data_IF_193287143088
#
_entry.id   IF_193287143088
#
_cell.length_a   1.000
_cell.length_b   1.000
_cell.length_c   1.000
_cell.angle_alpha   90.00
_cell.angle_beta   90.00
_cell.angle_gamma   90.00
#
_symmetry.space_group_name_H-M   'P 1'
#
loop_
_entity.id
_entity.type
_entity.pdbx_description
1 polymer ?
#
# COMPACT_ATOMS: atom_id res chain seq x y z
N UNK A 1 -11.87 45.72 32.84
CA UNK A 1 -10.96 45.95 32.04
C UNK A 1 -10.58 44.64 32.07
N UNK A 2 -10.37 42.98 31.50
CA UNK A 2 -10.08 41.62 31.83
C UNK A 2 -8.76 41.88 31.32
N UNK A 3 -7.73 41.80 31.93
CA UNK A 3 -6.27 41.95 31.37
C UNK A 3 -5.98 40.73 30.66
N UNK A 4 -5.89 40.71 29.13
CA UNK A 4 -5.67 39.36 28.86
C UNK A 4 -3.74 38.93 29.04
N UNK A 5 -3.74 38.17 29.64
CA UNK A 5 -2.39 37.94 30.18
C UNK A 5 -2.13 36.66 28.78
N UNK A 6 -0.92 37.20 28.14
CA UNK A 6 -0.51 36.30 27.35
C UNK A 6 0.13 35.14 27.50
N UNK A 7 -0.70 34.15 26.84
CA UNK A 7 -0.67 33.13 26.68
C UNK A 7 1.08 32.68 25.77
N UNK A 8 1.91 33.14 26.61
CA UNK A 8 3.20 32.65 26.21
C UNK A 8 3.88 31.21 26.38
N UNK A 9 3.87 30.58 25.80
CA UNK A 9 4.09 28.73 26.19
C UNK A 9 5.40 29.04 26.31
N UNK A 10 5.99 28.89 27.74
CA UNK A 10 7.25 28.54 28.33
C UNK A 10 7.96 27.39 28.33
N UNK A 11 7.46 26.47 27.08
CA UNK A 11 8.13 25.05 26.73
C UNK A 11 9.13 25.03 25.92
N UNK A 12 10.13 24.45 25.42
CA UNK A 12 11.08 24.44 24.29
C UNK A 12 10.51 25.38 22.95
N UNK A 13 11.37 25.99 22.55
CA UNK A 13 10.56 26.32 21.06
C UNK A 13 11.01 25.63 19.70
N UNK A 14 9.92 25.75 19.13
CA UNK A 14 10.05 24.57 18.02
C UNK A 14 11.29 25.24 17.14
N UNK A 15 10.95 26.78 17.01
CA UNK A 15 12.19 27.40 16.42
C UNK A 15 13.27 27.01 16.85
N UNK A 16 14.84 26.93 16.44
CA UNK A 16 15.80 27.13 16.74
C UNK A 16 16.63 28.18 15.66
N UNK A 17 17.21 29.04 16.41
CA UNK A 17 17.85 30.36 16.00
C UNK A 17 19.46 30.22 16.43
N UNK A 18 20.11 29.37 16.80
CA UNK A 18 21.39 29.06 17.50
C UNK A 18 22.18 27.72 16.61
N UNK A 19 23.42 28.75 16.03
CA UNK A 19 24.26 28.30 15.22
C UNK A 19 24.60 26.26 15.77
N UNK A 20 24.54 25.91 16.99
CA UNK A 20 24.57 24.48 17.46
C UNK A 20 23.18 24.36 17.24
N UNK A 21 22.69 22.83 17.40
CA UNK A 21 21.13 22.15 17.36
C UNK A 21 21.19 21.84 18.74
N UNK A 22 20.22 22.59 19.71
CA UNK A 22 20.73 22.69 21.11
C UNK A 22 19.98 21.20 21.51
N UNK A 23 20.38 20.78 22.60
CA UNK A 23 19.95 19.21 23.09
C UNK A 23 18.80 19.17 23.83
N UNK A 24 18.16 20.39 23.95
CA UNK A 24 16.85 20.66 24.53
C UNK A 24 15.90 20.48 23.46
N UNK A 25 15.52 19.90 22.44
CA UNK A 25 14.64 19.65 21.49
C UNK A 25 13.34 19.07 22.41
N UNK A 26 12.40 19.13 22.42
CA UNK A 26 11.19 18.38 22.21
C UNK A 26 11.01 17.63 21.10
N UNK A 27 11.73 16.56 20.80
CA UNK A 27 11.78 15.84 19.21
C UNK A 27 10.52 15.58 19.22
N UNK A 28 9.89 15.83 17.94
CA UNK A 28 8.61 15.77 17.63
C UNK A 28 7.97 13.91 17.98
N UNK A 29 7.06 13.55 18.64
CA UNK A 29 6.37 12.15 19.02
C UNK A 29 6.29 11.62 17.78
N UNK A 30 6.91 10.60 17.32
CA UNK A 30 6.83 9.83 16.14
C UNK A 30 6.16 8.74 16.71
N UNK A 31 4.78 9.19 16.20
CA UNK A 31 3.24 8.25 16.41
C UNK A 31 3.96 6.74 16.06
N UNK A 32 4.79 6.63 14.85
CA UNK A 32 4.86 5.30 13.90
C UNK A 32 5.48 4.89 14.75
N UNK A 33 6.52 5.02 15.79
CA UNK A 33 7.04 4.23 16.80
C UNK A 33 6.85 3.65 18.03
N UNK A 34 6.93 2.42 18.11
CA UNK A 34 6.38 2.05 19.61
C UNK A 34 6.51 2.52 20.81
N UNK A 35 5.75 2.83 21.71
CA UNK A 35 5.81 4.16 22.84
C UNK A 35 5.79 5.61 21.87
N UNK A 36 5.36 5.96 21.10
CA UNK A 36 5.09 6.90 20.44
C UNK A 36 6.63 7.66 20.16
N UNK A 37 7.69 6.80 20.12
CA UNK A 37 9.40 6.77 20.22
C UNK A 37 9.74 7.60 21.52
N UNK A 38 9.04 7.50 22.81
CA UNK A 38 9.19 8.15 23.84
C UNK A 38 10.31 7.50 24.69
N UNK A 39 10.74 5.84 24.56
CA UNK A 39 12.13 5.62 24.64
C UNK A 39 13.41 6.35 23.98
N UNK A 40 13.14 6.03 22.13
CA UNK A 40 14.01 6.83 21.66
C UNK A 40 14.32 8.24 22.03
N UNK A 41 13.35 8.88 22.55
CA UNK A 41 13.80 10.54 22.66
C UNK A 41 14.38 10.94 23.81
N UNK A 42 14.56 9.83 24.79
CA UNK A 42 15.08 10.32 25.72
C UNK A 42 16.55 10.30 26.50
N UNK A 43 16.93 9.71 25.87
CA UNK A 43 18.58 8.87 25.97
C UNK A 43 19.86 8.19 25.41
N UNK A 44 19.33 8.19 24.15
CA UNK A 44 20.29 7.37 22.98
C UNK A 44 21.50 8.23 22.70
N UNK A 45 21.61 9.31 22.69
CA UNK A 45 22.45 10.41 21.94
C UNK A 45 23.14 10.87 23.67
N UNK A 46 23.19 10.95 25.00
CA UNK A 46 23.67 10.86 26.44
C UNK A 46 24.54 10.39 26.72
N UNK A 47 24.64 8.86 25.90
CA UNK A 47 25.04 7.43 26.50
C UNK A 47 26.39 7.20 26.01
N UNK A 48 27.45 6.42 26.74
CA UNK A 48 29.23 5.83 26.22
C UNK A 48 27.95 4.22 26.10
N UNK A 49 28.63 3.79 24.92
CA UNK A 49 28.44 2.33 24.50
C UNK A 49 27.98 1.41 24.41
N UNK A 50 28.62 1.20 26.33
CA UNK A 50 28.14 0.37 27.26
C UNK A 50 26.76 0.84 28.09
N UNK A 51 26.20 2.52 28.46
CA UNK A 51 24.84 2.55 28.68
C UNK A 51 24.10 2.23 27.60
N UNK A 52 24.56 2.82 26.89
CA UNK A 52 23.38 2.47 25.29
C UNK A 52 22.96 1.23 25.55
N UNK A 53 23.13 -0.31 25.39
CA UNK A 53 23.49 -1.18 25.22
C UNK A 53 22.17 -1.79 26.55
N UNK A 54 22.97 -1.39 27.41
CA UNK A 54 21.94 -1.25 28.71
C UNK A 54 20.63 -0.11 28.67
N UNK A 55 20.36 0.62 28.12
CA UNK A 55 19.35 1.04 27.63
C UNK A 55 18.46 0.65 26.52
N UNK A 56 19.17 -0.04 25.74
CA UNK A 56 18.14 -0.25 24.59
C UNK A 56 17.34 -1.75 24.86
N UNK A 57 17.99 -2.45 25.91
CA UNK A 57 17.53 -3.67 26.69
C UNK A 57 16.10 -3.67 27.70
N UNK A 58 16.56 -2.00 28.47
CA UNK A 58 15.34 -1.27 29.20
C UNK A 58 14.00 -0.91 27.88
N UNK A 59 14.52 -0.50 26.92
CA UNK A 59 13.33 -0.03 26.24
C UNK A 59 12.69 -1.52 25.96
N UNK A 60 13.44 -1.94 25.14
CA UNK A 60 12.92 -3.50 24.78
C UNK A 60 11.97 -4.33 26.27
N UNK A 61 12.39 -4.29 26.95
CA UNK A 61 11.63 -4.67 28.72
C UNK A 61 10.26 -3.74 28.75
N UNK A 62 10.00 -2.54 28.15
CA UNK A 62 9.02 -1.86 28.09
C UNK A 62 8.22 -1.83 26.84
N UNK A 63 8.75 -2.27 25.76
CA UNK A 63 8.50 -2.84 24.35
C UNK A 63 7.43 -4.11 24.79
N UNK A 64 8.48 -5.17 25.51
CA UNK A 64 7.94 -6.48 26.02
C UNK A 64 6.53 -6.45 26.69
N UNK A 65 6.40 -5.56 27.65
CA UNK A 65 5.54 -5.45 28.53
C UNK A 65 4.20 -5.07 27.85
N UNK A 66 3.83 -4.34 27.33
CA UNK A 66 2.51 -3.90 26.61
C UNK A 66 2.60 -4.57 24.97
N UNK A 67 1.32 -5.87 25.13
CA UNK A 67 0.63 -6.31 24.13
C UNK A 67 0.91 -5.37 22.27
N UNK A 68 0.35 -4.21 23.02
CA UNK A 68 -0.45 -3.37 21.84
C UNK A 68 0.87 -3.05 21.09
N UNK A 69 2.06 -2.57 21.62
CA UNK A 69 3.35 -2.15 21.63
C UNK A 69 4.43 -3.23 20.94
N UNK A 70 4.03 -4.62 21.36
CA UNK A 70 4.90 -5.43 20.59
C UNK A 70 4.25 -5.75 19.76
N UNK A 71 3.30 -5.81 19.35
CA UNK A 71 2.10 -5.85 18.03
C UNK A 71 2.41 -4.86 17.02
N UNK A 72 2.71 -3.25 17.49
CA UNK A 72 2.65 -2.54 16.45
C UNK A 72 4.73 -2.41 15.94
N UNK A 73 5.60 -2.97 16.94
CA UNK A 73 6.41 -2.93 16.01
C UNK A 73 6.75 -4.09 15.01
N UNK A 74 5.56 -5.42 15.46
CA UNK A 74 5.98 -6.35 14.02
C UNK A 74 5.18 -5.78 13.05
N UNK A 75 4.34 -5.05 13.09
CA UNK A 75 3.90 -4.33 11.76
C UNK A 75 4.15 -3.24 11.13
N UNK A 76 5.01 -2.67 12.27
CA UNK A 76 6.06 -1.32 11.71
C UNK A 76 6.89 -2.10 10.69
N UNK A 77 7.40 -3.20 10.87
CA UNK A 77 8.22 -4.01 10.61
C UNK A 77 8.10 -4.32 8.91
N UNK A 78 6.85 -5.22 8.83
CA UNK A 78 6.55 -5.27 7.85
C UNK A 78 5.45 -4.57 6.75
N UNK A 79 5.00 -3.29 7.23
CA UNK A 79 4.73 -2.38 6.71
C UNK A 79 6.06 -1.34 6.06
N UNK A 80 7.28 -1.47 6.82
CA UNK A 80 8.43 -0.63 6.22
C UNK A 80 9.00 -1.39 5.00
N UNK A 81 9.55 -2.95 5.58
CA UNK A 81 9.49 -3.82 4.25
C UNK A 81 8.56 -3.52 3.21
N UNK A 82 7.46 -3.16 2.90
CA UNK A 82 6.55 -3.28 1.94
C UNK A 82 6.79 -1.62 1.21
N UNK A 83 6.69 -0.57 2.19
CA UNK A 83 7.25 0.65 1.77
C UNK A 83 8.87 0.81 0.99
N UNK A 84 9.71 0.09 1.37
CA UNK A 84 11.03 0.06 0.53
C UNK A 84 11.13 -0.95 -0.42
N UNK A 85 9.58 -2.13 -0.46
CA UNK A 85 10.10 -2.65 -2.06
C UNK A 85 9.37 -2.22 -3.02
N UNK A 86 8.72 -1.62 -2.31
CA UNK A 86 7.37 -0.61 -3.23
C UNK A 86 7.06 0.60 -3.24
N UNK A 87 6.82 1.86 -4.95
CA UNK A 87 6.74 2.99 -4.50
C UNK A 87 5.47 3.55 -3.71
N UNK A 88 5.53 3.07 -3.01
CA UNK A 88 4.68 3.67 -1.99
C UNK A 88 5.23 4.70 -0.40
N UNK A 89 4.27 5.86 -0.85
CA UNK A 89 4.65 7.32 0.35
C UNK A 89 4.85 6.60 2.08
N UNK A 90 5.59 7.08 2.40
CA UNK A 90 6.04 6.99 3.85
C UNK A 90 4.96 7.30 5.03
N UNK A 91 3.97 7.99 4.27
CA UNK A 91 3.41 8.58 5.51
C UNK A 91 1.89 7.13 5.25
N UNK A 92 2.07 6.58 4.62
CA UNK A 92 1.02 5.20 4.75
C UNK A 92 1.53 4.42 6.29
N UNK A 93 2.57 4.45 6.77
CA UNK A 93 2.60 3.93 7.90
C UNK A 93 2.39 4.23 8.99
N UNK A 94 2.38 5.68 8.99
CA UNK A 94 1.26 6.50 10.22
C UNK A 94 -0.01 6.28 10.19
N UNK A 95 -0.30 6.04 8.50
CA UNK A 95 -2.18 6.27 8.55
C UNK A 95 -2.13 4.36 9.31
N UNK A 96 -1.43 3.97 8.92
CA UNK A 96 -1.80 2.02 9.58
C UNK A 96 -1.74 1.86 10.79
N UNK A 97 0.11 2.40 11.14
CA UNK A 97 0.12 2.36 12.94
C UNK A 97 -1.32 3.08 13.93
N UNK A 98 -1.51 4.24 13.44
CA UNK A 98 -2.97 4.84 14.42
C UNK A 98 -4.34 4.24 13.89
N UNK A 99 -4.67 3.43 12.72
CA UNK A 99 -5.33 2.84 12.71
C UNK A 99 -5.32 1.20 13.32
N UNK A 100 -4.50 0.80 13.58
CA UNK A 100 -3.85 -0.28 14.41
C UNK A 100 -4.46 -0.10 15.70
N UNK A 101 -3.68 0.72 16.06
CA UNK A 101 -4.36 1.38 17.84
C UNK A 101 -5.58 1.32 17.52
N UNK A 102 -6.23 1.85 16.66
CA UNK A 102 -7.67 2.11 17.08
C UNK A 102 -8.53 0.72 17.07
N UNK A 103 -7.88 0.11 16.52
CA UNK A 103 -8.42 -1.51 16.08
C UNK A 103 -8.21 -2.59 17.41
N UNK A 104 -6.82 -2.42 18.06
CA UNK A 104 -6.37 -2.79 19.20
C UNK A 104 -7.36 -2.68 20.24
N UNK A 105 -7.31 -1.05 20.55
CA UNK A 105 -8.23 -0.49 21.68
C UNK A 105 -9.60 -1.20 21.64
N UNK A 106 -10.17 -1.25 20.32
CA UNK A 106 -11.83 -1.68 20.36
C UNK A 106 -11.31 -3.53 20.03
N UNK A 107 -10.17 -4.04 20.67
CA UNK A 107 -10.25 -5.36 21.42
C UNK A 107 -9.86 -6.73 19.88
N UNK A 108 -9.78 -5.91 19.09
CA UNK A 108 -9.01 -6.56 17.28
C UNK A 108 -7.87 -7.51 17.93
N UNK A 109 -8.11 -8.88 17.57
CA UNK A 109 -6.82 -9.86 17.52
C UNK A 109 -7.30 -11.00 16.14
N UNK A 110 -5.91 -10.50 15.80
CA UNK A 110 -5.81 -10.76 14.04
C UNK A 110 -4.14 -11.65 13.84
N UNK A 111 -4.37 -12.27 12.84
CA UNK A 111 -2.31 -12.65 12.75
C UNK A 111 -1.92 -11.20 12.27
N UNK A 112 -0.62 -11.02 12.69
CA UNK A 112 -0.15 -9.78 12.58
C UNK A 112 0.66 -9.55 11.42
N UNK A 113 1.46 -10.42 10.70
CA UNK A 113 1.75 -10.37 9.58
C UNK A 113 0.50 -9.98 8.40
N UNK A 114 -0.72 -10.59 8.62
CA UNK A 114 -1.80 -10.72 7.78
C UNK A 114 -2.43 -9.16 7.78
N UNK A 115 -2.31 -8.65 8.93
CA UNK A 115 -3.27 -7.26 9.45
C UNK A 115 -2.45 -6.45 8.61
N UNK A 116 -1.23 -6.81 9.04
CA UNK A 116 -0.08 -5.67 8.37
C UNK A 116 -0.64 -5.03 6.87
N UNK A 117 -0.48 -6.38 6.06
CA UNK A 117 -0.61 -6.14 4.78
C UNK A 117 -1.79 -5.75 4.36
N UNK A 118 -2.94 -5.84 5.17
CA UNK A 118 -4.35 -5.50 4.98
C UNK A 118 -4.71 -4.55 5.55
N UNK A 119 -4.24 -3.45 6.42
CA UNK A 119 -4.43 -2.24 6.51
C UNK A 119 -3.16 -1.37 5.69
N UNK A 120 -1.98 -2.03 5.17
CA UNK A 120 -1.64 -1.35 4.27
C UNK A 120 -2.20 -1.14 2.68
N UNK A 121 -2.65 -2.34 2.40
CA UNK A 121 -4.41 -2.38 1.42
C UNK A 121 -5.09 -1.01 1.46
N UNK A 122 -5.67 -1.81 2.78
CA UNK A 122 -6.79 -0.79 2.84
C UNK A 122 -6.85 1.01 2.83
N UNK A 123 -5.70 1.45 3.70
CA UNK A 123 -5.04 2.72 3.97
C UNK A 123 -4.80 3.14 2.15
N UNK A 124 -3.98 2.20 1.13
CA UNK A 124 -3.69 2.49 -0.30
C UNK A 124 -5.05 2.84 -0.89
N UNK A 125 -6.05 1.85 -0.55
CA UNK A 125 -7.42 2.17 -1.33
C UNK A 125 -7.61 3.68 -1.01
N UNK A 126 -7.98 3.86 0.65
CA UNK A 126 -8.65 5.28 1.05
C UNK A 126 -7.71 6.49 0.31
N UNK A 127 -6.30 6.22 0.11
CA UNK A 127 -6.21 7.00 -0.27
C UNK A 127 -5.85 7.11 -2.01
N UNK A 128 -6.41 6.20 -2.62
CA UNK A 128 -6.42 5.96 -3.83
C UNK A 128 -5.04 5.83 -4.48
N UNK A 129 -3.93 5.20 -3.68
CA UNK A 129 -2.93 4.82 -4.24
C UNK A 129 -2.93 3.31 -5.11
N UNK A 130 -2.35 3.26 -5.84
CA UNK A 130 -2.62 2.04 -6.81
C UNK A 130 -1.74 0.84 -6.41
N UNK A 131 -2.37 -0.18 -5.60
CA UNK A 131 -2.01 -1.42 -4.76
C UNK A 131 -2.93 -2.36 -4.95
N UNK A 132 -2.02 -3.60 -5.51
CA UNK A 132 -2.66 -5.03 -5.77
C UNK A 132 -2.39 -5.96 -4.55
N UNK A 133 -3.39 -6.36 -3.95
CA UNK A 133 -3.03 -7.47 -2.96
C UNK A 133 -1.71 -8.62 -3.26
N UNK A 134 -2.12 -8.87 -4.21
CA UNK A 134 -0.84 -10.33 -5.08
C UNK A 134 0.48 -9.56 -4.75
N UNK A 135 0.79 -8.46 -5.16
CA UNK A 135 1.98 -7.55 -5.31
C UNK A 135 2.20 -7.19 -3.45
N UNK A 136 1.31 -7.24 -2.72
CA UNK A 136 1.66 -6.91 -1.13
C UNK A 136 2.27 -8.46 -0.80
N UNK A 137 1.10 -9.48 -1.17
CA UNK A 137 1.93 -11.10 -0.47
C UNK A 137 2.82 -11.42 -1.58
N UNK A 138 2.93 -10.69 -2.75
CA UNK A 138 4.69 -11.61 -3.10
C UNK A 138 5.85 -10.55 -2.46
N UNK A 139 5.78 -9.27 -1.86
CA UNK A 139 7.00 -8.54 -1.28
C UNK A 139 7.07 -9.25 -0.06
N UNK A 140 5.67 -9.80 0.87
CA UNK A 140 5.65 -10.17 2.10
C UNK A 140 5.61 -11.69 2.41
N UNK A 141 5.36 -12.62 1.31
CA UNK A 141 6.19 -13.85 1.54
C UNK A 141 4.55 -14.61 2.13
N UNK A 142 3.51 -13.80 2.29
CA UNK A 142 2.80 -14.65 3.13
C UNK A 142 1.50 -15.49 2.53
N UNK A 143 1.15 -16.59 3.28
CA UNK A 143 0.40 -17.77 2.70
C UNK A 143 -0.91 -16.94 2.71
N UNK A 144 -1.65 -16.59 1.66
CA UNK A 144 -2.71 -15.34 1.16
C UNK A 144 -4.08 -16.44 1.49
N UNK A 145 -4.05 -17.27 1.72
CA UNK A 145 -5.33 -17.43 2.55
C UNK A 145 -5.87 -17.36 3.56
N UNK A 146 -5.30 -16.87 4.69
CA UNK A 146 -5.91 -15.59 5.45
C UNK A 146 -6.61 -14.94 5.28
N UNK A 147 -5.69 -13.56 4.19
CA UNK A 147 -5.80 -12.38 4.06
C UNK A 147 -7.67 -11.68 3.62
N UNK A 148 -8.00 -12.38 3.31
CA UNK A 148 -9.41 -12.01 2.46
C UNK A 148 -10.42 -12.08 4.11
N UNK A 149 -10.18 -12.50 4.82
CA UNK A 149 -11.29 -12.83 6.56
C UNK A 149 -10.72 -11.53 6.84
N UNK A 150 -9.18 -11.72 7.18
CA UNK A 150 -8.85 -10.40 7.72
C UNK A 150 -9.26 -8.96 7.13
N UNK A 151 -9.05 -8.92 5.69
CA UNK A 151 -9.46 -7.48 5.48
C UNK A 151 -11.12 -7.34 5.50
N UNK A 152 -11.88 -8.57 5.20
CA UNK A 152 -13.10 -8.32 5.86
C UNK A 152 -13.70 -8.01 7.34
N UNK A 153 -12.68 -8.76 8.01
CA UNK A 153 -12.57 -8.24 9.61
C UNK A 153 -12.45 -7.23 9.40
N UNK A 154 -11.89 -6.75 9.39
CA UNK A 154 -11.41 -4.83 9.64
C UNK A 154 -12.37 -4.32 8.85
N UNK A 155 -12.93 -4.33 7.60
CA UNK A 155 -14.01 -3.20 6.97
C UNK A 155 -15.37 -3.50 8.05
N UNK A 156 -15.27 -4.55 8.53
CA UNK A 156 -16.22 -4.40 9.53
C UNK A 156 -16.33 -3.68 10.78
N UNK A 157 -15.18 -4.18 10.99
CA UNK A 157 -15.02 -3.21 12.70
C UNK A 157 -14.57 -1.62 12.29
N UNK A 158 -14.15 -0.72 10.65
CA UNK A 158 -13.85 0.31 10.57
C UNK A 158 -14.99 0.69 9.89
N UNK A 159 -15.85 0.08 9.75
CA UNK A 159 -17.78 0.26 9.12
C UNK A 159 -17.25 1.50 7.64
N UNK A 160 -16.23 0.89 7.22
CA UNK A 160 -15.49 1.88 6.18
C UNK A 160 -16.18 0.74 4.67
N UNK A 161 -16.89 1.56 4.18
CA UNK A 161 -17.81 1.52 2.74
C UNK A 161 -16.84 1.69 1.31
N UNK A 162 -15.20 1.70 2.24
CA UNK A 162 -13.71 1.64 1.22
C UNK A 162 -14.77 0.80 -0.30
N UNK A 163 -15.29 1.47 -1.69
CA UNK A 163 -15.80 1.11 -2.04
C UNK A 163 -14.45 0.27 -3.43
N UNK A 164 -14.39 -1.15 -4.30
CA UNK A 164 -13.15 -1.08 -5.01
C UNK A 164 -13.67 -0.55 -6.43
N UNK A 165 -13.42 1.00 -6.46
CA UNK A 165 -14.08 1.99 -7.77
C UNK A 165 -13.38 1.34 -8.91
N UNK A 166 -14.09 1.40 -10.21
CA UNK A 166 -13.84 1.11 -11.17
C UNK A 166 -12.10 2.16 -11.72
N UNK A 167 -12.12 3.35 -10.59
CA UNK A 167 -10.96 3.63 -10.77
C UNK A 167 -9.68 3.06 -10.54
N UNK A 168 -9.34 2.04 -9.47
CA UNK A 168 -8.22 1.13 -9.58
C UNK A 168 -7.90 0.64 -11.13
N UNK A 169 -8.82 -0.17 -12.06
CA UNK A 169 -8.84 -0.55 -12.91
C UNK A 169 -7.68 0.24 -14.44
N UNK A 170 -8.48 1.35 -14.21
CA UNK A 170 -7.73 2.31 -15.15
C UNK A 170 -6.39 3.02 -14.63
N UNK A 171 -6.27 2.67 -13.35
CA UNK A 171 -4.63 3.25 -12.61
C UNK A 171 -4.05 2.11 -13.06
N UNK A 172 -4.56 0.63 -13.02
CA UNK A 172 -3.85 -0.49 -12.93
C UNK A 172 -2.89 -0.52 -14.16
N UNK A 173 -4.21 -0.47 -15.50
CA UNK A 173 -3.72 -0.20 -17.00
C UNK A 173 -2.71 0.54 -17.54
N UNK A 174 -3.23 1.80 -16.47
CA UNK A 174 -2.04 3.05 -16.48
C UNK A 174 -0.52 2.50 -16.62
N UNK A 175 -0.49 1.86 -15.57
CA UNK A 175 1.22 1.59 -14.89
C UNK A 175 1.01 0.20 -15.74
N UNK A 176 0.08 -0.88 -16.63
CA UNK A 176 0.79 -1.59 -17.14
C UNK A 176 1.74 -1.05 -18.62
N UNK A 177 0.72 -0.19 -18.90
CA UNK A 177 1.34 0.36 -20.33
C UNK A 177 2.57 1.31 -19.85
N UNK A 178 2.56 1.55 -19.22
CA UNK A 178 4.16 2.19 -18.62
C UNK A 178 5.08 1.40 -18.34
N UNK A 179 4.93 0.34 -18.20
CA UNK A 179 6.37 -0.44 -17.86
C UNK A 179 6.43 -1.64 -18.77
N UNK A 180 5.56 -1.45 -20.48
CA UNK A 180 5.76 -1.90 -21.50
C UNK A 180 6.90 -1.03 -22.27
N UNK A 181 8.13 -1.67 -22.99
CA UNK A 181 8.87 -0.99 -23.22
C UNK A 181 8.20 -0.69 -24.83
N UNK A 182 7.87 0.47 -25.07
CA UNK A 182 7.14 1.18 -26.39
C UNK A 182 7.24 2.83 -26.62
N UNK A 183 7.24 3.55 -27.34
CA UNK A 183 7.34 4.52 -27.84
C UNK A 183 6.06 5.76 -26.91
N UNK A 184 6.45 6.86 -26.33
CA UNK A 184 5.14 7.54 -26.02
C UNK A 184 4.10 7.69 -26.30
N UNK A 185 3.81 8.06 -27.94
CA UNK A 185 2.63 8.02 -28.70
C UNK A 185 1.97 6.36 -28.54
N UNK A 186 2.65 5.29 -29.09
CA UNK A 186 2.18 4.07 -28.83
C UNK A 186 1.54 3.86 -27.28
N UNK A 187 2.02 4.26 -26.58
CA UNK A 187 1.42 4.08 -25.08
C UNK A 187 0.09 5.01 -25.14
N UNK A 188 0.16 5.69 -25.10
CA UNK A 188 -0.96 6.64 -25.12
C UNK A 188 -2.32 6.56 -26.27
N UNK A 189 -1.70 5.85 -27.16
CA UNK A 189 -3.04 5.31 -27.83
C UNK A 189 -3.39 3.76 -27.38
N UNK A 190 -2.72 2.92 -26.86
CA UNK A 190 -2.54 1.31 -26.34
C UNK A 190 -3.72 1.78 -25.03
N UNK A 191 -3.22 2.69 -24.55
CA UNK A 191 -3.88 3.17 -22.96
C UNK A 191 -5.62 3.34 -23.61
N UNK A 192 -5.89 4.16 -24.71
CA UNK A 192 -7.12 4.30 -25.12
C UNK A 192 -7.32 3.56 -25.57
N UNK A 193 -7.33 2.40 -26.09
CA UNK A 193 -7.72 1.63 -27.01
C UNK A 193 -8.28 -0.08 -26.28
N UNK A 194 -7.48 -0.01 -24.81
CA UNK A 194 -7.34 -0.90 -23.97
C UNK A 194 -8.84 -0.03 -22.92
N UNK A 195 -9.02 0.68 -22.69
CA UNK A 195 -10.46 1.26 -22.21
C UNK A 195 -11.44 1.01 -22.93
N UNK A 196 -11.38 1.49 -24.02
CA UNK A 196 -12.48 1.78 -24.90
C UNK A 196 -13.22 -0.62 -24.63
N UNK A 197 -12.08 -1.57 -24.91
CA UNK A 197 -12.14 -2.79 -24.96
C UNK A 197 -12.53 -3.16 -23.50
N UNK A 198 -12.47 -2.37 -22.31
CA UNK A 198 -12.85 -2.71 -21.16
C UNK A 198 -14.59 -2.21 -20.59
N UNK A 199 -14.82 -1.18 -21.49
CA UNK A 199 -16.06 -0.27 -21.59
C UNK A 199 -16.76 -1.20 -22.21
N UNK A 200 -16.49 -2.03 -23.56
CA UNK A 200 -17.20 -2.49 -24.26
C UNK A 200 -17.30 -4.31 -23.48
N UNK A 201 -16.20 -4.31 -23.00
CA UNK A 201 -16.32 -5.82 -22.01
C UNK A 201 -17.52 -5.56 -20.69
N UNK A 202 -17.29 -4.79 -20.04
CA UNK A 202 -18.55 -3.82 -19.16
C UNK A 202 -19.75 -4.12 -19.67
N UNK A 203 -20.22 -3.54 -20.74
CA UNK A 203 -21.39 -3.52 -21.17
C UNK A 203 -22.31 -5.16 -21.81
N UNK A 204 -20.91 -5.68 -22.11
CA UNK A 204 -21.39 -7.13 -22.57
C UNK A 204 -21.11 -7.89 -21.32
N UNK A 205 -21.14 -7.62 -20.39
CA UNK A 205 -21.51 -8.03 -18.65
C UNK A 205 -20.22 -9.04 -18.68
N UNK A 206 -18.95 -9.14 -19.46
CA UNK A 206 -17.89 -10.30 -19.48
C UNK A 206 -17.15 -10.12 -18.80
N UNK A 207 -17.35 -9.10 -17.00
CA UNK A 207 -16.57 -8.93 -16.70
C UNK A 207 -17.18 -9.47 -14.95
N UNK A 208 -18.35 -10.04 -15.04
CA UNK A 208 -19.09 -10.77 -13.91
C UNK A 208 -18.54 -12.05 -13.59
N UNK A 209 -18.18 -11.79 -12.64
CA UNK A 209 -17.84 -12.88 -11.49
C UNK A 209 -16.34 -13.21 -11.81
N UNK A 210 -15.72 -12.21 -13.09
CA UNK A 210 -14.07 -11.66 -13.01
C UNK A 210 -13.15 -11.38 -12.29
N UNK A 211 -12.45 -11.78 -12.43
CA UNK A 211 -11.18 -10.71 -11.99
C UNK A 211 -11.16 -9.30 -12.93
N UNK A 212 -11.48 -8.34 -12.56
CA UNK A 212 -11.44 -6.92 -13.76
C UNK A 212 -9.65 -6.82 -13.98
N UNK A 213 -8.96 -7.06 -13.35
CA UNK A 213 -7.44 -6.55 -13.42
C UNK A 213 -7.12 -8.23 -14.99
N UNK A 214 -7.51 -9.00 -14.41
CA UNK A 214 -7.02 -10.39 -15.42
C UNK A 214 -7.86 -9.81 -17.08
N UNK A 215 -8.76 -9.28 -17.07
CA UNK A 215 -9.84 -9.00 -18.05
C UNK A 215 -8.80 -7.76 -18.76
N UNK A 216 -8.33 -6.75 -18.01
CA UNK A 216 -7.33 -5.74 -18.37
C UNK A 216 -5.99 -5.94 -18.71
N UNK A 217 -5.53 -7.26 -18.30
CA UNK A 217 -4.19 -7.65 -18.78
C UNK A 217 -4.41 -8.10 -20.30
N UNK A 218 -5.64 -9.42 -20.19
CA UNK A 218 -5.92 -9.22 -21.93
C UNK A 218 -6.12 -8.39 -22.83
N UNK A 219 -7.24 -7.10 -22.69
CA UNK A 219 -6.90 -6.47 -23.00
C UNK A 219 -5.68 -5.80 -23.97
N UNK A 220 -4.77 -5.13 -23.08
CA UNK A 220 -3.61 -4.91 -22.52
C UNK A 220 -2.87 -5.85 -23.83
N UNK A 221 -2.99 -6.94 -23.88
CA UNK A 221 -2.17 -8.12 -24.69
C UNK A 221 -3.22 -7.51 -26.18
N UNK A 222 -3.96 -7.47 -26.28
CA UNK A 222 -4.74 -7.31 -27.47
C UNK A 222 -4.57 -6.23 -27.90
N UNK A 223 -4.31 -5.21 -27.33
CA UNK A 223 -4.32 -3.89 -27.99
C UNK A 223 -2.63 -4.15 -28.66
N UNK A 224 -1.49 -4.59 -27.63
CA UNK A 224 -0.07 -4.86 -28.28
C UNK A 224 0.05 -5.17 -29.31
N UNK A 225 -0.83 -6.59 -29.98
CA UNK A 225 -1.12 -7.17 -30.97
C UNK A 225 -1.64 -6.56 -31.91
N UNK A 226 -2.89 -5.29 -32.22
CA UNK A 226 -3.37 -4.90 -32.56
C UNK A 226 -2.35 -3.39 -33.27
N UNK A 227 -1.07 -3.44 -32.55
CA UNK A 227 -0.94 -2.51 -33.24
C UNK A 227 0.50 -2.82 -33.13
N UNK A 228 1.09 -4.34 -33.68
CA UNK A 228 1.92 -4.92 -34.18
C UNK A 228 3.20 -4.92 -33.07
N UNK A 229 2.95 -4.55 -32.00
CA UNK A 229 3.85 -4.88 -30.87
C UNK A 229 4.46 -6.34 -30.06
N UNK A 230 5.10 -6.77 -30.84
CA UNK A 230 5.77 -8.00 -30.55
C UNK A 230 5.72 -8.64 -29.10
N UNK A 231 5.24 -8.73 -28.90
CA UNK A 231 4.82 -9.37 -27.26
C UNK A 231 4.36 -11.01 -27.07
N UNK A 232 5.01 -11.78 -25.90
CA UNK A 232 5.17 -12.65 -25.77
C UNK A 232 4.06 -12.89 -24.80
N UNK A 233 2.76 -13.06 -24.75
CA UNK A 233 2.12 -13.65 -23.71
C UNK A 233 2.42 -13.86 -22.34
N UNK A 234 3.87 -14.54 -21.70
CA UNK A 234 4.37 -14.64 -20.71
C UNK A 234 4.99 -13.23 -20.25
N UNK A 235 5.41 -12.64 -20.58
CA UNK A 235 5.79 -10.75 -20.62
C UNK A 235 4.82 -10.34 -20.16
N UNK A 236 3.72 -10.10 -20.85
CA UNK A 236 2.73 -9.67 -20.07
C UNK A 236 2.04 -10.04 -18.90
N UNK A 237 2.27 -11.18 -18.85
CA UNK A 237 1.73 -11.77 -17.67
C UNK A 237 2.40 -12.06 -16.38
N UNK A 238 3.52 -11.75 -16.33
CA UNK A 238 4.83 -11.69 -15.67
C UNK A 238 4.58 -9.81 -15.16
N UNK A 239 4.57 -8.99 -15.89
CA UNK A 239 4.23 -7.75 -15.43
C UNK A 239 2.97 -7.68 -15.11
N UNK A 240 1.88 -8.11 -15.18
CA UNK A 240 0.61 -8.48 -15.03
C UNK A 240 0.28 -8.87 -13.87
N UNK A 241 0.98 -10.05 -13.25
CA UNK A 241 1.09 -10.46 -12.34
C UNK A 241 -0.01 -11.20 -11.93
N UNK A 242 -0.06 -12.01 -13.60
CA UNK A 242 -1.41 -12.99 -13.60
C UNK A 242 -0.33 -13.96 -14.26
N UNK A 243 -1.68 -15.13 -14.27
CA UNK A 243 -0.80 -16.37 -15.06
C UNK A 243 -1.03 -16.29 -16.68
N UNK A 244 -0.36 -16.86 -16.87
CA UNK A 244 -0.31 -16.82 -18.56
C UNK A 244 -2.02 -17.61 -18.98
N UNK A 245 -1.83 -19.04 -18.37
CA UNK A 245 -3.31 -19.58 -18.83
C UNK A 245 -4.21 -18.44 -19.19
N UNK A 246 -4.35 -17.52 -17.82
CA UNK A 246 -5.55 -17.04 -17.24
C UNK A 246 -5.53 -15.95 -18.80
N UNK A 247 -4.25 -15.15 -19.30
CA UNK A 247 -4.43 -14.25 -20.17
C UNK A 247 -4.90 -14.59 -21.22
N UNK A 248 -4.37 -15.68 -21.82
CA UNK A 248 -5.05 -16.89 -23.09
C UNK A 248 -6.53 -17.07 -22.79
N UNK A 249 -7.30 -17.50 -21.54
CA UNK A 249 -8.58 -17.80 -21.38
C UNK A 249 -9.31 -16.56 -21.33
N UNK A 250 -9.09 -15.51 -20.94
CA UNK A 250 -9.59 -13.88 -21.30
C UNK A 250 -9.84 -13.60 -23.12
N UNK A 251 -8.48 -13.57 -22.86
CA UNK A 251 -7.95 -13.22 -24.35
C UNK A 251 -9.21 -13.54 -25.91
N UNK A 252 -9.22 -15.10 -25.84
CA UNK A 252 -10.42 -15.91 -26.27
C UNK A 252 -11.81 -15.23 -26.53
N UNK A 253 -11.75 -15.37 -24.95
CA UNK A 253 -13.50 -14.67 -24.41
C UNK A 253 -13.75 -13.16 -25.25
N UNK A 254 -12.50 -12.63 -24.64
CA UNK A 254 -12.75 -11.31 -25.12
C UNK A 254 -12.42 -10.96 -26.83
N UNK A 255 -11.97 -11.41 -27.57
CA UNK A 255 -12.24 -12.28 -28.57
C UNK A 255 -13.36 -11.96 -29.47
N UNK A 256 -13.65 -13.43 -29.17
CA UNK A 256 -15.09 -14.04 -29.48
C UNK A 256 -16.23 -13.31 -29.55
N UNK A 257 -16.18 -12.41 -28.17
CA UNK A 257 -17.70 -11.61 -27.38
C UNK A 257 -17.37 -10.04 -28.03
N UNK A 258 -16.51 -9.81 -28.14
CA UNK A 258 -16.02 -8.38 -28.77
C UNK A 258 -16.16 -7.93 -30.05
N UNK A 259 -15.97 -9.19 -30.68
CA UNK A 259 -15.19 -9.15 -32.44
C UNK A 259 -14.73 -8.22 -32.68
N UNK A 260 -13.56 -8.06 -32.19
CA UNK A 260 -12.05 -7.40 -32.73
C UNK A 260 -11.88 -8.44 -33.78
N UNK A 261 -11.72 -8.09 -35.13
CA UNK A 261 -11.14 -8.28 -36.52
C UNK A 261 -9.49 -8.03 -35.93
N UNK A 262 -8.71 -8.99 -36.36
CA UNK A 262 -7.36 -8.41 -36.12
C UNK A 262 -7.24 -8.54 -38.21
N UNK A 263 -7.17 -7.89 -38.63
CA UNK A 263 -6.45 -8.10 -39.82
C UNK A 263 -4.88 -8.24 -39.43
N UNK A 264 -4.38 -9.49 -39.51
CA UNK A 264 -3.31 -10.07 -39.78
C UNK A 264 -2.56 -10.39 -41.17
#
# INVERSE_FOLDING_TARGET
MLKEVPRIDLGAEWRDFGDRPSKARAQVIDETQPHYGIGLLKMGQMLGKQRRLGFERKIEAIIRSNNIERNVATIRHVVKQIITRSSIPSFILSSVITEYRRLAENGYKGRLRETAVALTYLNCKKWGIPCRLKTLIKITGIEGHGLNRTITKIKQLTNDKVQINGSDVAKYVSSLVNSINTGSIEKKTIYSFVIEILNKAHDKRLLNGKSSYSVAAAAVYIAMMVFGVKTKQRDVASIANVTDVTIRSRYRELMEKIGIVLYI
#
